data_IF_297065972022
#
_entry.id   IF_297065972022
#
_cell.length_a   1.000
_cell.length_b   1.000
_cell.length_c   1.000
_cell.angle_alpha   90.00
_cell.angle_beta   90.00
_cell.angle_gamma   90.00
#
_symmetry.space_group_name_H-M   'P 1'
#
loop_
_entity.id
_entity.type
_entity.pdbx_description
1 polymer ?
#
# COMPACT_ATOMS: atom_id res chain seq x y z
N UNK A 1 50.57 12.51 -3.03
CA UNK A 1 49.50 11.96 -2.41
C UNK A 1 48.22 12.43 -1.86
N UNK A 2 47.64 13.13 -2.80
CA UNK A 2 46.15 14.46 -2.72
C UNK A 2 45.29 13.89 -1.61
N UNK A 3 45.46 14.51 0.06
CA UNK A 3 44.67 14.16 0.75
C UNK A 3 43.54 15.38 0.30
N UNK A 4 42.33 14.45 -0.10
CA UNK A 4 41.09 15.14 0.00
C UNK A 4 41.03 16.15 0.88
N UNK A 5 40.73 17.38 -0.22
CA UNK A 5 41.22 19.14 0.88
C UNK A 5 40.06 19.33 1.65
N UNK A 6 39.18 18.27 2.08
CA UNK A 6 38.42 18.17 3.03
C UNK A 6 39.04 18.28 4.47
N UNK A 7 39.65 16.85 4.40
CA UNK A 7 41.05 16.20 5.72
C UNK A 7 41.68 17.68 5.91
N UNK A 8 42.43 18.11 4.84
CA UNK A 8 43.52 18.62 4.44
C UNK A 8 43.06 19.96 5.19
N UNK A 9 42.00 20.59 5.00
CA UNK A 9 41.30 22.34 5.82
C UNK A 9 41.02 21.83 7.20
N UNK A 10 40.54 20.84 7.71
CA UNK A 10 40.55 20.63 9.09
C UNK A 10 41.24 20.21 9.86
N UNK A 11 42.60 19.87 9.89
CA UNK A 11 44.18 19.18 10.25
C UNK A 11 43.96 20.66 10.24
N UNK A 12 44.48 21.87 8.96
CA UNK A 12 45.23 22.57 9.28
C UNK A 12 44.12 24.10 9.89
N UNK A 13 43.26 24.15 10.19
CA UNK A 13 42.38 25.31 11.20
C UNK A 13 42.26 24.68 12.37
N UNK A 14 42.48 23.05 12.87
CA UNK A 14 42.83 22.60 14.24
C UNK A 14 44.72 23.33 14.77
N UNK A 15 45.92 23.27 13.14
CA UNK A 15 46.87 23.73 13.66
C UNK A 15 46.70 25.31 13.70
N UNK A 16 46.25 25.95 13.22
CA UNK A 16 45.96 27.58 13.50
C UNK A 16 45.61 27.72 14.56
N UNK A 17 44.44 26.89 15.23
CA UNK A 17 43.91 27.10 16.29
C UNK A 17 44.75 26.96 17.70
N UNK A 18 45.52 25.71 17.66
CA UNK A 18 46.80 25.59 18.50
C UNK A 18 47.83 26.57 18.37
N UNK A 19 48.37 26.96 16.90
CA UNK A 19 49.26 27.98 17.20
C UNK A 19 49.24 29.15 17.69
N UNK A 20 50.00 29.37 19.44
CA UNK A 20 50.07 30.61 20.07
C UNK A 20 50.94 32.00 19.70
N UNK A 21 51.32 31.66 18.15
CA UNK A 21 52.41 33.02 17.58
C UNK A 21 51.72 33.02 16.78
N UNK A 22 51.61 34.35 15.76
CA UNK A 22 51.81 34.37 14.41
C UNK A 22 52.57 34.34 13.39
N UNK A 23 54.07 34.02 13.89
CA UNK A 23 54.87 33.69 13.18
C UNK A 23 55.06 31.88 12.96
N UNK A 24 53.89 31.07 13.89
CA UNK A 24 53.39 30.17 13.51
C UNK A 24 52.77 29.50 12.69
N UNK A 25 51.87 30.52 12.54
CA UNK A 25 50.50 30.47 11.99
C UNK A 25 51.15 30.87 10.17
N UNK A 26 52.22 32.13 10.10
CA UNK A 26 52.47 32.02 8.94
C UNK A 26 53.20 31.06 8.54
N UNK A 27 53.88 30.29 9.31
CA UNK A 27 54.57 28.50 8.49
C UNK A 27 53.86 27.69 8.25
N UNK A 28 52.11 27.55 8.13
CA UNK A 28 51.12 26.88 8.13
C UNK A 28 50.68 27.29 6.70
N UNK A 29 50.68 28.49 6.18
CA UNK A 29 50.45 28.95 4.90
C UNK A 29 51.00 28.01 4.09
N UNK A 30 49.92 27.35 3.09
CA UNK A 30 50.52 25.97 2.28
C UNK A 30 50.70 27.15 0.79
N UNK A 31 51.48 26.78 -0.27
CA UNK A 31 52.61 27.46 -1.16
C UNK A 31 51.33 27.58 -2.04
N UNK A 32 50.19 27.07 -2.49
CA UNK A 32 49.27 27.55 -3.31
C UNK A 32 48.53 28.84 -3.36
N UNK A 33 48.54 29.24 -1.90
CA UNK A 33 47.62 31.04 -1.80
C UNK A 33 49.43 32.11 -2.02
N UNK A 34 49.22 32.52 -2.65
CA UNK A 34 49.95 33.71 -3.14
C UNK A 34 49.88 35.03 -2.36
N UNK A 35 48.87 35.19 -1.92
CA UNK A 35 48.25 36.33 -1.03
C UNK A 35 48.62 35.93 0.34
N UNK A 36 49.21 37.05 1.00
CA UNK A 36 49.70 36.67 2.40
C UNK A 36 47.97 37.49 3.08
N UNK A 37 47.69 38.33 2.35
CA UNK A 37 46.15 39.31 2.98
C UNK A 37 45.30 38.66 3.18
N UNK A 38 44.91 37.40 1.86
CA UNK A 38 44.10 36.23 1.50
C UNK A 38 44.14 35.11 2.75
N UNK A 39 45.31 34.99 3.17
CA UNK A 39 45.82 33.76 4.00
C UNK A 39 45.62 34.84 5.51
N UNK A 40 45.33 35.51 5.91
CA UNK A 40 45.40 36.67 7.26
C UNK A 40 43.82 36.81 7.52
N UNK A 41 42.95 37.02 6.24
CA UNK A 41 41.58 37.14 6.02
C UNK A 41 41.01 35.38 6.54
N UNK A 42 41.48 34.40 5.95
CA UNK A 42 41.06 32.89 6.40
C UNK A 42 41.31 32.76 7.53
N UNK A 43 42.64 33.07 8.44
CA UNK A 43 43.17 32.84 9.55
C UNK A 43 41.86 33.44 10.88
N UNK A 44 41.62 34.87 10.11
CA UNK A 44 40.92 35.86 11.02
C UNK A 44 39.27 35.20 11.52
N UNK A 45 38.93 34.48 9.94
CA UNK A 45 37.50 34.23 9.70
C UNK A 45 37.64 32.49 10.35
N UNK A 46 38.45 31.93 10.44
CA UNK A 46 38.33 30.89 11.35
C UNK A 46 38.87 30.93 12.74
N UNK A 47 39.23 31.68 13.26
CA UNK A 47 39.54 32.25 14.76
C UNK A 47 38.51 33.11 14.97
N UNK A 48 37.51 33.45 14.59
CA UNK A 48 36.43 34.68 14.83
C UNK A 48 35.36 33.64 16.04
N UNK A 49 34.82 34.17 17.01
CA UNK A 49 34.10 33.87 17.73
C UNK A 49 32.64 33.38 17.01
N UNK A 50 32.34 33.81 15.89
CA UNK A 50 31.28 33.19 14.87
C UNK A 50 31.49 32.27 14.31
N UNK A 51 32.49 31.84 13.93
CA UNK A 51 32.70 30.54 13.24
C UNK A 51 33.09 29.54 14.59
N UNK A 52 33.68 29.96 15.42
CA UNK A 52 34.06 28.88 16.87
C UNK A 52 32.64 28.62 16.99
N UNK A 53 31.26 29.35 17.71
CA UNK A 53 30.15 29.66 17.95
C UNK A 53 29.38 27.73 16.91
N UNK A 54 29.52 28.93 15.79
CA UNK A 54 29.15 27.69 14.28
C UNK A 54 29.37 26.36 14.51
N UNK A 55 31.08 26.05 14.64
CA UNK A 55 31.98 25.14 14.71
C UNK A 55 31.63 24.54 15.50
N UNK A 56 31.05 24.64 16.86
CA UNK A 56 30.82 24.08 18.14
C UNK A 56 29.42 23.30 17.53
N UNK A 57 28.17 24.30 17.34
CA UNK A 57 26.99 24.01 17.03
C UNK A 57 26.80 22.70 16.42
N UNK A 58 27.64 22.80 15.11
CA UNK A 58 27.88 21.19 13.98
C UNK A 58 28.66 20.29 14.82
N UNK A 59 29.68 20.47 15.75
CA UNK A 59 29.89 19.37 16.34
C UNK A 59 29.24 18.96 17.24
N UNK A 60 28.20 19.76 18.03
CA UNK A 60 27.33 18.92 19.16
C UNK A 60 26.16 18.31 18.20
N UNK A 61 25.80 18.75 17.20
CA UNK A 61 24.76 17.87 16.12
C UNK A 61 25.19 16.74 16.01
N UNK A 62 26.72 16.44 15.34
CA UNK A 62 27.31 15.71 15.46
C UNK A 62 27.36 13.83 16.25
N UNK A 63 27.61 15.28 17.55
CA UNK A 63 27.61 13.85 18.33
C UNK A 63 26.52 13.27 19.08
N UNK A 64 25.38 14.34 19.20
CA UNK A 64 24.29 13.17 19.14
C UNK A 64 23.32 12.60 17.95
N UNK A 65 24.19 12.30 16.60
CA UNK A 65 23.68 11.00 15.81
C UNK A 65 24.17 9.77 16.49
N UNK A 66 22.70 9.18 16.35
CA UNK A 66 22.96 7.89 16.63
C UNK A 66 23.44 6.89 15.24
N UNK A 67 24.61 6.33 15.15
CA UNK A 67 25.71 5.26 13.99
C UNK A 67 24.39 4.06 13.78
N UNK A 68 24.12 3.92 12.65
CA UNK A 68 24.03 2.86 12.37
C UNK A 68 25.12 2.25 11.51
N UNK A 69 24.70 0.84 12.10
CA UNK A 69 25.13 -1.26 11.26
C UNK A 69 25.08 -1.29 9.86
N UNK A 70 24.13 0.05 9.21
CA UNK A 70 23.99 -0.95 7.98
C UNK A 70 24.92 0.08 7.04
N UNK A 71 26.17 0.26 6.92
CA UNK A 71 27.07 0.17 6.06
C UNK A 71 26.34 0.98 4.79
N UNK A 72 27.13 0.78 3.32
CA UNK A 72 26.59 1.60 2.08
C UNK A 72 25.21 0.25 1.82
N UNK A 73 24.47 -0.32 2.44
CA UNK A 73 23.09 -1.20 2.28
C UNK A 73 22.34 -0.38 2.48
N UNK A 74 21.59 0.73 3.59
CA UNK A 74 21.06 1.05 4.08
C UNK A 74 20.05 0.33 4.39
N UNK A 75 18.41 1.09 5.41
CA UNK A 75 17.94 0.90 5.20
C UNK A 75 16.49 -0.13 4.87
N UNK A 76 16.33 -0.21 2.68
CA UNK A 76 15.48 -0.89 2.02
C UNK A 76 16.09 -1.82 2.36
N UNK A 77 17.10 -2.10 1.75
CA UNK A 77 18.01 -3.66 1.87
C UNK A 77 18.01 -4.36 3.11
N UNK A 78 17.98 -3.37 3.83
CA UNK A 78 18.19 -4.24 5.58
C UNK A 78 16.48 -4.98 5.67
N UNK A 79 15.68 -4.25 5.48
CA UNK A 79 14.06 -4.52 4.97
C UNK A 79 13.86 -5.56 4.47
N UNK A 80 14.17 -6.13 3.11
CA UNK A 80 14.37 -6.62 2.21
C UNK A 80 14.63 -8.36 2.57
N UNK A 81 16.15 -8.13 3.42
CA UNK A 81 16.67 -9.05 4.32
C UNK A 81 15.97 -9.61 5.11
N UNK A 82 15.41 -9.09 5.67
CA UNK A 82 14.53 -9.48 6.79
C UNK A 82 13.31 -10.38 6.29
N UNK A 83 12.54 -9.99 5.55
CA UNK A 83 11.57 -10.38 5.02
C UNK A 83 12.16 -11.51 3.87
N UNK A 84 13.38 -12.08 3.68
CA UNK A 84 13.61 -13.07 3.04
C UNK A 84 13.99 -13.95 4.16
N UNK A 85 14.12 -13.66 5.51
CA UNK A 85 14.55 -14.40 6.70
C UNK A 85 13.12 -14.74 7.32
N UNK A 86 12.45 -13.95 7.83
CA UNK A 86 11.42 -13.86 8.09
C UNK A 86 10.09 -15.11 7.16
N UNK A 87 9.32 -15.95 7.65
CA UNK A 87 7.98 -16.47 7.11
C UNK A 87 6.77 -15.50 6.86
N UNK A 88 6.63 -14.56 7.38
CA UNK A 88 5.74 -13.53 7.48
C UNK A 88 6.27 -11.61 7.56
N UNK A 89 6.16 -11.39 6.29
CA UNK A 89 6.57 -10.22 5.68
C UNK A 89 5.88 -8.72 6.42
N UNK A 90 4.66 -8.86 6.45
CA UNK A 90 4.12 -7.90 7.49
C UNK A 90 4.45 -8.01 9.18
N UNK A 91 4.80 -8.65 9.73
CA UNK A 91 5.54 -8.60 11.19
C UNK A 91 7.00 -7.80 11.18
N UNK A 92 7.30 -7.36 10.06
CA UNK A 92 8.26 -6.43 10.16
C UNK A 92 8.10 -4.77 10.80
N UNK A 93 8.02 -4.38 11.57
CA UNK A 93 7.63 -3.26 12.29
C UNK A 93 9.47 -2.39 11.83
N UNK A 94 8.63 -0.95 11.49
CA UNK A 94 10.13 -0.18 11.84
C UNK A 94 10.27 0.31 12.61
N UNK A 95 10.38 -0.22 13.93
CA UNK A 95 11.02 0.04 15.63
C UNK A 95 12.12 -1.38 15.55
N UNK A 96 11.87 -2.71 14.91
CA UNK A 96 12.38 -3.69 14.62
C UNK A 96 13.25 -3.45 13.57
N UNK A 97 12.72 -2.84 12.57
CA UNK A 97 14.04 -2.72 11.15
C UNK A 97 15.01 -1.11 12.10
N UNK A 98 14.76 -0.38 12.84
CA UNK A 98 16.11 0.81 13.60
C UNK A 98 16.68 -0.36 14.74
N UNK A 99 16.10 -1.05 15.37
CA UNK A 99 16.69 -1.59 16.44
C UNK A 99 17.97 -2.33 15.77
N UNK A 100 17.48 -3.30 14.81
CA UNK A 100 18.43 -4.23 13.73
C UNK A 100 19.13 -3.38 13.29
N UNK A 101 19.05 -2.31 12.63
CA UNK A 101 20.00 -1.54 11.97
C UNK A 101 21.65 -0.82 13.23
N UNK A 102 21.14 -0.76 14.45
CA UNK A 102 21.37 -0.14 15.20
C UNK A 102 22.46 -1.41 16.18
N UNK A 103 22.09 -2.72 16.20
CA UNK A 103 22.59 -3.84 16.50
C UNK A 103 24.02 -4.16 15.89
N UNK A 104 24.85 -4.75 15.95
CA UNK A 104 26.07 -5.55 15.32
C UNK A 104 25.86 -6.57 15.18
N UNK A 105 26.39 -7.47 14.14
CA UNK A 105 26.10 -9.04 13.89
C UNK A 105 26.39 -9.91 15.05
N UNK A 106 27.29 -9.01 15.95
CA UNK A 106 27.69 -10.12 16.96
C UNK A 106 26.74 -9.79 18.42
N UNK A 107 25.35 -9.18 18.38
CA UNK A 107 24.68 -8.78 19.01
C UNK A 107 25.76 -7.48 19.89
N UNK A 108 26.35 -6.97 20.21
CA UNK A 108 27.25 -5.79 20.87
C UNK A 108 26.71 -4.91 20.75
N UNK A 109 26.25 -3.75 21.26
CA UNK A 109 25.51 -2.61 21.03
C UNK A 109 26.84 -1.58 20.51
N UNK A 110 26.78 -0.91 19.56
CA UNK A 110 27.63 0.30 18.89
C UNK A 110 28.11 1.51 19.75
N UNK A 111 27.21 1.65 20.85
CA UNK A 111 27.54 2.72 21.30
C UNK A 111 27.10 2.71 23.03
N UNK A 112 27.47 2.97 24.04
CA UNK A 112 26.17 3.17 25.03
C UNK A 112 25.18 3.98 25.10
N UNK A 113 25.50 5.44 24.25
CA UNK A 113 24.47 6.03 24.10
C UNK A 113 22.63 5.37 23.36
N UNK A 114 23.12 4.61 22.24
CA UNK A 114 22.80 3.53 21.36
C UNK A 114 21.98 2.29 22.21
N UNK A 115 22.77 1.69 23.36
CA UNK A 115 22.16 0.78 24.37
C UNK A 115 20.71 1.36 25.44
N UNK A 116 21.13 2.73 25.71
CA UNK A 116 20.15 3.16 26.41
C UNK A 116 19.25 3.82 25.40
N UNK A 117 19.05 4.05 24.00
CA UNK A 117 17.51 3.88 23.61
C UNK A 117 17.25 3.23 22.83
N UNK A 118 17.63 1.76 22.72
CA UNK A 118 17.41 0.28 22.29
C UNK A 118 16.25 0.06 23.81
N UNK A 119 16.62 0.69 25.15
CA UNK A 119 16.52 -0.51 26.33
C UNK A 119 14.86 0.82 26.22
N UNK A 120 15.07 1.95 26.39
CA UNK A 120 14.06 2.91 26.95
C UNK A 120 12.88 2.58 25.41
N UNK A 121 13.61 2.11 24.17
CA UNK A 121 11.96 1.97 23.43
C UNK A 121 11.51 0.44 23.67
N UNK A 122 12.57 -0.61 23.89
CA UNK A 122 12.00 -1.96 24.31
C UNK A 122 10.73 -1.88 25.71
N UNK A 123 10.82 -0.51 26.76
CA UNK A 123 10.61 -0.40 27.42
C UNK A 123 9.00 0.37 27.43
N UNK A 124 9.33 1.20 26.18
CA UNK A 124 7.56 1.82 25.63
C UNK A 124 6.81 0.98 24.98
N UNK A 125 7.39 0.12 24.42
CA UNK A 125 6.83 -1.10 23.23
C UNK A 125 6.24 -1.95 24.17
N UNK A 126 6.88 -2.64 25.67
CA UNK A 126 6.14 -2.79 26.52
C UNK A 126 4.34 -2.60 27.54
N UNK A 127 4.79 -1.00 27.74
CA UNK A 127 3.67 -0.39 28.07
C UNK A 127 2.65 0.19 27.09
N UNK A 128 2.56 -0.05 26.16
CA UNK A 128 1.78 0.73 25.24
C UNK A 128 0.79 -0.62 24.08
N UNK A 129 -0.25 -0.84 24.55
CA UNK A 129 -1.11 -1.37 23.22
C UNK A 129 -1.26 -0.15 22.47
N UNK A 130 -0.87 0.37 21.71
CA UNK A 130 -0.41 1.34 20.47
C UNK A 130 -0.65 0.28 19.43
N UNK A 131 -1.76 0.37 18.63
CA UNK A 131 -1.65 -0.03 17.32
C UNK A 131 -0.01 -0.03 16.62
N UNK A 132 0.28 -0.86 16.24
CA UNK A 132 2.00 -0.72 15.18
C UNK A 132 2.41 -0.35 14.50
N UNK A 133 1.10 0.27 13.84
CA UNK A 133 1.40 0.83 12.36
C UNK A 133 1.18 2.42 13.07
N UNK A 134 0.58 3.40 13.87
CA UNK A 134 0.90 4.48 14.06
C UNK A 134 2.22 5.14 13.90
N UNK A 135 2.74 5.13 12.61
CA UNK A 135 4.13 6.32 12.33
C UNK A 135 4.16 7.39 13.29
N UNK A 136 3.32 8.02 13.83
CA UNK A 136 3.05 9.37 14.50
C UNK A 136 3.24 9.09 16.19
N UNK A 137 2.96 7.93 16.65
CA UNK A 137 3.04 7.34 18.23
C UNK A 137 3.38 6.35 18.40
N UNK A 138 4.63 6.16 17.46
CA UNK A 138 4.82 4.75 17.65
C UNK A 138 6.21 4.74 19.09
N UNK A 139 6.97 4.03 19.87
CA UNK A 139 7.99 3.87 20.62
C UNK A 139 9.12 4.58 20.11
N UNK A 140 9.27 4.51 18.93
CA UNK A 140 10.07 5.01 18.30
C UNK A 140 10.36 6.56 17.82
N UNK A 141 9.06 6.90 17.59
CA UNK A 141 8.73 8.38 17.25
C UNK A 141 8.84 9.11 18.91
N UNK A 142 8.04 8.26 20.00
CA UNK A 142 8.32 9.00 21.57
C UNK A 142 10.07 9.01 22.09
N UNK A 143 10.88 8.05 21.72
CA UNK A 143 11.98 8.09 22.22
C UNK A 143 13.05 9.37 21.48
N UNK A 144 12.55 9.18 19.84
CA UNK A 144 13.69 10.53 18.86
C UNK A 144 13.22 11.48 18.68
N UNK A 145 11.98 11.36 18.99
CA UNK A 145 10.71 12.76 18.96
C UNK A 145 10.75 12.45 17.34
N UNK A 146 9.56 13.60 16.38
CA UNK A 146 8.90 13.37 15.33
C UNK A 146 9.92 12.87 14.32
N UNK A 147 9.90 12.52 13.54
CA UNK A 147 10.57 12.31 12.08
C UNK A 147 10.57 13.97 11.53
N UNK A 148 11.38 14.44 11.63
CA UNK A 148 12.34 15.26 10.70
C UNK A 148 12.49 15.20 9.44
N UNK A 149 11.30 15.75 8.36
CA UNK A 149 11.69 15.35 7.08
C UNK A 149 11.16 13.94 6.58
N UNK A 150 12.33 13.14 6.24
CA UNK A 150 11.65 11.77 5.89
C UNK A 150 11.53 10.71 7.00
N UNK A 151 10.78 10.10 6.90
CA UNK A 151 10.54 8.53 7.56
C UNK A 151 11.63 8.08 7.79
N UNK A 152 11.80 7.93 9.16
CA UNK A 152 13.20 7.27 9.69
C UNK A 152 12.53 5.53 9.39
N UNK A 153 14.24 4.76 9.01
CA UNK A 153 13.75 3.32 8.75
C UNK A 153 12.90 3.16 6.96
N UNK A 154 12.16 3.78 6.42
CA UNK A 154 10.99 3.50 5.56
C UNK A 154 12.65 3.46 4.39
N UNK A 155 13.40 3.58 4.04
CA UNK A 155 14.40 4.10 2.60
C UNK A 155 13.21 4.80 1.94
N UNK A 156 14.04 5.30 0.58
CA UNK A 156 13.40 5.78 -0.83
C UNK A 156 13.22 7.28 -0.99
N UNK A 157 13.50 7.85 0.63
CA UNK A 157 13.27 9.60 0.84
C UNK A 157 11.55 9.98 0.68
N UNK A 158 11.01 8.25 1.69
CA UNK A 158 9.88 8.71 1.58
C UNK A 158 9.22 9.95 2.85
N UNK A 159 8.24 10.55 2.62
CA UNK A 159 8.00 11.65 3.68
C UNK A 159 6.82 11.39 4.34
N UNK A 160 6.57 11.63 5.39
CA UNK A 160 5.09 11.29 6.26
C UNK A 160 3.70 11.41 5.17
N UNK A 161 3.72 12.45 4.75
CA UNK A 161 2.72 13.37 4.03
C UNK A 161 2.45 11.74 2.62
N UNK A 162 3.97 11.06 2.29
CA UNK A 162 3.68 10.61 1.33
C UNK A 162 2.83 9.07 1.92
N UNK A 163 3.22 8.79 2.83
CA UNK A 163 3.33 7.45 3.37
C UNK A 163 1.69 7.58 3.85
N UNK A 164 1.57 8.75 4.22
CA UNK A 164 -0.09 8.81 4.70
C UNK A 164 -0.52 8.56 3.55
N UNK A 165 -0.59 9.19 2.52
CA UNK A 165 -1.65 8.59 1.09
C UNK A 165 -1.53 7.50 0.64
N UNK A 166 -0.11 6.99 0.65
CA UNK A 166 0.30 5.20 0.39
C UNK A 166 -0.81 4.19 1.34
N UNK A 167 -0.65 4.72 2.50
CA UNK A 167 -1.53 4.11 3.50
C UNK A 167 -2.63 4.05 3.28
N UNK A 168 -3.43 5.16 3.05
CA UNK A 168 -4.94 5.59 2.27
C UNK A 168 -5.46 4.33 1.41
N UNK A 169 -4.20 4.54 0.04
CA UNK A 169 -4.00 3.97 -0.78
C UNK A 169 -4.38 2.18 -0.81
N UNK A 170 -3.17 1.85 0.46
CA UNK A 170 -3.46 0.77 0.55
C UNK A 170 -4.55 0.34 1.37
N UNK A 171 -5.52 1.11 2.07
CA UNK A 171 -6.74 0.47 2.85
C UNK A 171 -7.45 0.20 2.27
N UNK A 172 -7.86 1.36 1.05
CA UNK A 172 -8.86 0.81 0.01
C UNK A 172 -8.31 -0.36 -0.86
N UNK A 173 -7.48 -0.90 -1.04
CA UNK A 173 -7.19 -1.98 -1.78
C UNK A 173 -7.76 -3.21 -1.00
N UNK A 174 -7.04 -2.98 0.27
CA UNK A 174 -7.59 -4.35 1.12
C UNK A 174 -9.21 -4.43 0.88
N UNK A 175 -9.57 -3.46 1.15
CA UNK A 175 -11.17 -2.70 0.87
C UNK A 175 -12.10 -3.92 -0.16
N UNK A 176 -11.34 -3.37 -1.13
CA UNK A 176 -11.84 -3.86 -2.63
C UNK A 176 -11.52 -4.93 -2.39
N UNK A 177 -10.24 -5.93 -2.00
CA UNK A 177 -9.83 -7.74 -1.61
C UNK A 177 -11.43 -8.41 -0.63
N UNK A 178 -11.22 -7.72 0.72
CA UNK A 178 -12.32 -8.53 0.89
C UNK A 178 -13.70 -8.21 0.58
N UNK A 179 -14.02 -7.01 -0.51
CA UNK A 179 -15.16 -7.45 -0.83
C UNK A 179 -15.43 -8.32 -2.16
N UNK A 180 -14.41 -8.98 -2.70
CA UNK A 180 -14.24 -9.82 -3.47
C UNK A 180 -14.09 -11.24 -2.90
N UNK A 181 -13.67 -11.40 -1.90
CA UNK A 181 -13.26 -12.45 -1.63
C UNK A 181 -14.89 -12.92 -0.88
N UNK A 182 -15.67 -11.82 -0.42
CA UNK A 182 -17.22 -12.04 0.46
C UNK A 182 -17.88 -12.50 -0.85
N UNK A 183 -17.58 -11.79 -1.94
CA UNK A 183 -18.63 -12.24 -3.45
C UNK A 183 -18.31 -13.84 -3.84
N UNK A 184 -16.60 -14.33 -4.17
CA UNK A 184 -16.59 -15.43 -4.21
C UNK A 184 -17.23 -16.29 -3.01
N UNK A 185 -17.23 -16.56 -1.67
CA UNK A 185 -17.90 -16.97 -0.72
C UNK A 185 -19.09 -16.46 -1.16
N UNK A 186 -20.09 -15.68 -1.27
CA UNK A 186 -21.14 -15.57 -1.49
C UNK A 186 -21.87 -16.56 -2.56
N UNK A 187 -20.27 -16.67 -3.63
CA UNK A 187 -21.17 -17.33 -5.23
C UNK A 187 -20.97 -18.91 -4.83
N UNK A 188 -20.17 -19.40 -4.25
CA UNK A 188 -19.91 -20.91 -3.78
C UNK A 188 -21.36 -21.44 -2.37
N UNK A 189 -21.79 -20.20 -1.82
CA UNK A 189 -22.79 -20.75 -1.04
C UNK A 189 -23.99 -21.40 -2.09
N UNK A 190 -24.34 -19.74 -3.27
CA UNK A 190 -25.22 -20.24 -3.93
C UNK A 190 -25.16 -21.30 -5.08
N UNK A 191 -23.84 -21.52 -5.30
CA UNK A 191 -23.89 -22.90 -6.31
C UNK A 191 -24.12 -23.98 -5.35
N UNK A 192 -23.83 -23.95 -3.86
CA UNK A 192 -23.98 -25.56 -3.01
C UNK A 192 -25.85 -25.07 -3.22
N UNK A 193 -26.66 -24.06 -2.93
CA UNK A 193 -27.97 -24.12 -2.76
C UNK A 193 -28.19 -24.61 -4.07
N UNK A 194 -28.06 -23.98 -5.48
CA UNK A 194 -28.60 -24.79 -6.73
C UNK A 194 -28.25 -26.30 -7.06
N UNK A 195 -27.19 -26.91 -6.31
CA UNK A 195 -26.80 -28.15 -6.69
C UNK A 195 -27.79 -29.11 -5.65
N UNK A 196 -28.03 -28.19 -4.63
CA UNK A 196 -29.32 -28.91 -3.99
C UNK A 196 -30.21 -28.72 -4.00
N UNK A 197 -31.17 -27.99 -4.96
CA UNK A 197 -32.31 -28.27 -5.87
C UNK A 197 -32.38 -29.11 -6.65
N UNK A 198 -31.06 -29.01 -7.83
CA UNK A 198 -30.75 -29.92 -8.89
C UNK A 198 -31.12 -31.37 -8.05
N UNK A 199 -30.64 -31.80 -7.24
CA UNK A 199 -30.20 -32.83 -7.03
C UNK A 199 -31.70 -33.48 -6.06
N UNK A 200 -33.04 -33.00 -5.65
CA UNK A 200 -34.14 -32.89 -5.11
C UNK A 200 -35.79 -32.94 -6.23
N UNK A 201 -34.51 -32.77 -7.23
CA UNK A 201 -35.98 -32.78 -8.54
C UNK A 201 -36.30 -33.86 -9.05
N UNK A 202 -35.45 -35.29 -8.54
CA UNK A 202 -35.66 -36.94 -9.40
C UNK A 202 -36.28 -37.64 -8.47
N UNK A 203 -37.58 -37.06 -8.10
CA UNK A 203 -38.92 -37.92 -7.61
C UNK A 203 -40.40 -36.83 -8.26
N UNK A 204 -41.14 -37.28 -8.78
CA UNK A 204 -42.26 -37.07 -9.37
C UNK A 204 -43.65 -37.05 -8.13
N UNK A 205 -43.82 -36.20 -7.30
CA UNK A 205 -45.08 -35.69 -6.71
C UNK A 205 -46.10 -34.62 -6.79
N UNK A 206 -47.12 -34.08 -7.48
CA UNK A 206 -47.88 -33.55 -7.70
C UNK A 206 -48.27 -32.93 -6.09
N UNK A 207 -48.40 -31.23 -6.68
CA UNK A 207 -48.78 -30.60 -5.87
C UNK A 207 -49.24 -29.21 -6.15
N UNK A 208 -50.17 -28.27 -6.44
CA UNK A 208 -49.89 -26.64 -6.34
C UNK A 208 -49.68 -25.88 -5.79
N UNK A 209 -48.12 -24.88 -5.62
CA UNK A 209 -48.85 -23.55 -5.42
C UNK A 209 -47.66 -22.85 -6.59
N UNK A 210 -48.48 -21.56 -6.77
CA UNK A 210 -47.78 -20.33 -7.31
C UNK A 210 -46.74 -19.51 -6.30
N UNK A 211 -45.66 -19.26 -7.56
CA UNK A 211 -44.53 -18.12 -7.44
C UNK A 211 -43.83 -17.83 -8.77
N UNK A 212 -43.89 -16.88 -9.70
CA UNK A 212 -43.36 -16.87 -10.83
C UNK A 212 -42.02 -17.25 -10.95
N UNK A 213 -41.52 -18.10 -12.02
CA UNK A 213 -39.94 -18.38 -12.11
C UNK A 213 -40.64 -18.01 -14.01
N UNK A 214 -39.90 -17.26 -14.95
CA UNK A 214 -39.55 -17.34 -15.84
C UNK A 214 -39.20 -18.58 -16.51
N UNK A 215 -39.69 -19.58 -16.29
CA UNK A 215 -39.36 -20.88 -17.29
C UNK A 215 -39.79 -20.41 -18.61
N UNK A 216 -38.57 -20.59 -19.59
CA UNK A 216 -39.40 -20.62 -21.21
C UNK A 216 -40.14 -21.52 -21.58
N UNK A 217 -41.52 -21.57 -20.94
CA UNK A 217 -42.51 -22.20 -21.51
C UNK A 217 -42.28 -22.43 -23.41
N UNK A 218 -41.78 -23.56 -23.90
CA UNK A 218 -42.11 -23.79 -24.89
C UNK A 218 -43.64 -24.29 -25.09
N UNK A 219 -44.38 -23.48 -25.77
CA UNK A 219 -45.50 -23.72 -25.92
C UNK A 219 -45.48 -24.39 -27.80
N UNK A 220 -47.04 -24.99 -27.97
CA UNK A 220 -47.56 -25.49 -29.39
C UNK A 220 -48.63 -24.54 -29.77
N UNK A 221 -48.65 -24.27 -31.40
CA UNK A 221 -49.70 -23.05 -31.53
C UNK A 221 -50.43 -24.53 -32.81
N UNK A 222 -51.85 -24.68 -32.05
CA UNK A 222 -52.60 -25.67 -32.68
C UNK A 222 -53.59 -24.92 -33.19
N UNK A 223 -53.80 -25.31 -34.53
CA UNK A 223 -55.14 -24.63 -35.53
C UNK A 223 -56.43 -25.67 -35.13
N UNK A 224 -56.20 -27.44 -35.12
CA UNK A 224 -57.21 -28.43 -34.53
C UNK A 224 -56.98 -28.83 -32.84
N UNK A 225 -57.89 -29.74 -32.91
CA UNK A 225 -57.22 -30.32 -31.23
C UNK A 225 -55.94 -31.45 -31.89
N UNK A 226 -55.63 -31.75 -33.05
CA UNK A 226 -54.73 -33.01 -33.12
C UNK A 226 -53.39 -32.64 -34.19
N UNK A 227 -53.71 -31.30 -34.80
CA UNK A 227 -52.22 -30.38 -35.41
C UNK A 227 -51.64 -29.25 -35.18
N UNK A 228 -50.14 -29.52 -35.07
CA UNK A 228 -49.18 -28.15 -34.32
C UNK A 228 -48.86 -28.06 -35.44
N UNK A 229 -48.92 -26.68 -35.49
CA UNK A 229 -48.63 -26.24 -36.64
C UNK A 229 -47.37 -25.04 -36.53
N UNK A 230 -46.72 -24.68 -35.24
CA UNK A 230 -45.59 -24.14 -34.95
C UNK A 230 -45.03 -24.33 -33.51
N UNK A 231 -44.17 -24.05 -33.12
CA UNK A 231 -43.51 -24.45 -31.67
C UNK A 231 -43.09 -22.91 -31.38
N UNK A 232 -43.75 -22.32 -30.14
CA UNK A 232 -43.65 -20.50 -29.73
C UNK A 232 -43.31 -21.00 -28.33
N UNK A 233 -42.89 -19.54 -28.05
CA UNK A 233 -42.89 -19.07 -26.62
C UNK A 233 -43.92 -18.07 -26.50
N UNK A 234 -44.36 -17.92 -24.90
CA UNK A 234 -44.63 -16.87 -24.48
C UNK A 234 -44.33 -15.71 -24.44
N UNK A 235 -44.56 -14.72 -24.58
CA UNK A 235 -44.09 -13.19 -24.68
C UNK A 235 -44.88 -12.85 -23.51
N UNK A 236 -46.28 -12.51 -23.48
CA UNK A 236 -46.87 -11.37 -22.95
C UNK A 236 -48.57 -11.62 -23.03
N UNK A 237 -49.61 -11.66 -21.79
CA UNK A 237 -50.69 -11.07 -21.96
C UNK A 237 -51.75 -9.86 -22.04
N UNK A 238 -50.48 -8.98 -21.62
CA UNK A 238 -50.61 -7.74 -21.08
C UNK A 238 -52.03 -7.42 -22.45
N UNK A 239 -53.33 -6.82 -22.37
CA UNK A 239 -53.89 -6.25 -23.53
C UNK A 239 -52.90 -5.19 -24.35
N UNK A 240 -52.21 -4.14 -23.55
CA UNK A 240 -51.67 -2.90 -23.98
C UNK A 240 -50.42 -3.60 -24.57
N UNK A 241 -49.94 -4.50 -24.69
CA UNK A 241 -48.99 -5.08 -25.58
C UNK A 241 -48.63 -4.82 -26.81
N UNK A 242 -47.59 -4.17 -27.48
CA UNK A 242 -47.98 -4.06 -28.77
C UNK A 242 -47.32 -5.45 -29.91
N UNK A 243 -48.02 -5.40 -30.97
CA UNK A 243 -47.90 -6.33 -32.17
C UNK A 243 -47.47 -5.48 -33.96
N UNK A 244 -46.72 -5.15 -33.96
CA UNK A 244 -46.66 -4.14 -35.00
C UNK A 244 -46.90 -2.92 -34.51
N UNK A 245 -47.11 -2.02 -33.53
CA UNK A 245 -47.93 -0.83 -33.30
C UNK A 245 -49.63 -1.03 -33.02
N UNK A 246 -49.57 -2.28 -32.57
CA UNK A 246 -51.32 -2.37 -32.73
C UNK A 246 -50.92 -3.28 -31.41
N UNK A 247 -52.00 -2.63 -30.47
CA UNK A 247 -52.23 -2.97 -29.17
C UNK A 247 -53.08 -4.67 -28.82
N UNK A 248 -52.37 -5.45 -28.63
CA UNK A 248 -53.49 -7.02 -28.58
C UNK A 248 -54.74 -7.23 -27.79
N UNK A 249 -55.39 -6.56 -27.84
CA UNK A 249 -56.53 -6.38 -26.99
C UNK A 249 -56.98 -7.84 -25.64
N UNK A 250 -57.91 -7.66 -24.73
CA UNK A 250 -58.71 -8.82 -23.82
C UNK A 250 -58.53 -9.98 -24.41
N UNK A 251 -58.02 -10.53 -24.09
CA UNK A 251 -58.20 -12.23 -24.16
C UNK A 251 -57.44 -12.94 -25.66
N UNK A 252 -56.05 -11.80 -25.45
CA UNK A 252 -55.31 -12.33 -26.39
C UNK A 252 -53.91 -12.22 -26.01
N UNK A 253 -52.95 -13.11 -26.71
CA UNK A 253 -51.85 -13.49 -26.17
C UNK A 253 -50.62 -12.79 -27.36
N UNK A 254 -49.74 -12.57 -26.76
CA UNK A 254 -48.64 -12.74 -27.39
C UNK A 254 -47.30 -13.60 -27.64
N UNK A 255 -47.13 -14.05 -28.33
CA UNK A 255 -45.95 -14.94 -28.40
C UNK A 255 -44.79 -14.70 -29.42
N UNK A 256 -43.87 -15.67 -29.20
CA UNK A 256 -42.72 -15.30 -30.38
C UNK A 256 -42.77 -16.85 -31.30
N UNK A 257 -42.91 -16.97 -32.30
CA UNK A 257 -42.92 -18.24 -33.19
C UNK A 257 -40.91 -18.54 -33.11
N UNK A 258 -40.53 -19.51 -32.92
CA UNK A 258 -39.57 -20.23 -33.21
C UNK A 258 -39.27 -21.27 -34.08
N UNK A 259 -40.15 -21.41 -34.43
CA UNK A 259 -40.30 -22.60 -35.76
C UNK A 259 -41.56 -23.18 -36.24
N UNK A 260 -41.88 -22.59 -37.91
CA UNK A 260 -43.08 -22.86 -38.15
C UNK A 260 -42.94 -24.25 -39.11
N UNK A 261 -43.85 -25.40 -38.81
CA UNK A 261 -44.03 -26.49 -39.22
C UNK A 261 -44.75 -26.50 -40.78
N UNK A 262 -46.01 -25.64 -40.94
CA UNK A 262 -46.43 -25.04 -41.85
C UNK A 262 -45.96 -23.84 -42.43
N UNK A 263 -45.67 -23.91 -43.69
CA UNK A 263 -45.82 -21.95 -43.69
C UNK A 263 -47.08 -21.56 -44.38
N UNK A 264 -47.93 -22.13 -44.90
CA UNK A 264 -49.66 -21.52 -44.91
C UNK A 264 -50.59 -21.91 -44.17
N UNK A 265 -50.05 -21.70 -42.75
CA UNK A 265 -51.00 -21.90 -41.92
C UNK A 265 -51.76 -20.20 -41.93
N UNK A 266 -52.94 -20.22 -41.28
CA UNK A 266 -53.38 -19.39 -40.83
C UNK A 266 -52.84 -18.34 -39.80
N UNK A 267 -52.66 -17.43 -39.26
CA UNK A 267 -52.20 -16.89 -37.95
C UNK A 267 -52.83 -16.39 -37.43
N UNK A 268 -54.31 -16.36 -37.33
CA UNK A 268 -55.37 -16.17 -36.92
C UNK A 268 -56.03 -16.69 -36.64
N UNK A 269 -57.38 -17.16 -35.91
CA UNK A 269 -58.48 -17.52 -35.61
C UNK A 269 -59.28 -16.85 -36.48
N UNK A 270 -60.19 -16.80 -37.25
CA UNK A 270 -61.20 -16.28 -37.63
C UNK A 270 -62.46 -17.04 -36.37
N UNK A 271 -62.85 -15.70 -36.67
CA UNK A 271 -64.54 -15.28 -35.66
C UNK A 271 -65.59 -16.62 -36.52
#
# INVERSE_FOLDING_TARGET
MGRLWSFGKSHLVKAIRNASTKDAVMKLMPDNIESVDDWMDFVDEKTSAYFMLKSEKYKAMKKKQLPHTCSKKGYARLAEEMKKSFSDPTSITRIKLWTTAHKKKDGQLVNAEVAETIELIEQIEAETITSPNSIADDALSKVLGPDRGYVRTFGFGVTRSKLSILSQKYQKYIAVENKYLKMQNDMMEMKSMMSSFVMNESVPSEGVSNTSVPTSSQSTLTTSPSEIVAENRWSSDDPSALVHHVPIGPHAVRVWVDVSKKDDAYLWRPN
#
